data_IF_355414016636
#
_entry.id   IF_355414016636
#
_cell.length_a   1.000
_cell.length_b   1.000
_cell.length_c   1.000
_cell.angle_alpha   90.00
_cell.angle_beta   90.00
_cell.angle_gamma   90.00
#
_symmetry.space_group_name_H-M   'P 1'
#
loop_
_entity.id
_entity.type
_entity.pdbx_description
1 polymer ?
#
# COMPACT_ATOMS: atom_id res chain seq x y z
N UNK A 1 21.53 -12.23 -19.87
CA UNK A 1 21.47 -10.98 -19.15
C UNK A 1 22.09 -10.61 -17.64
N UNK A 2 22.77 -9.44 -17.88
CA UNK A 2 23.71 -9.47 -16.36
C UNK A 2 23.15 -10.06 -15.08
N UNK A 3 23.97 -10.84 -14.37
CA UNK A 3 23.55 -11.27 -12.93
C UNK A 3 22.70 -10.53 -12.01
N UNK A 4 23.50 -9.05 -12.04
CA UNK A 4 22.81 -7.96 -11.65
C UNK A 4 21.52 -7.50 -12.01
N UNK A 5 20.86 -7.73 -13.12
CA UNK A 5 19.55 -7.26 -13.47
C UNK A 5 18.55 -8.25 -12.35
N UNK A 6 19.01 -9.58 -12.28
CA UNK A 6 18.12 -11.14 -11.64
C UNK A 6 18.13 -10.55 -10.19
N UNK A 7 19.52 -10.74 -9.69
CA UNK A 7 19.38 -10.12 -7.96
C UNK A 7 18.04 -8.65 -7.90
N UNK A 8 18.32 -7.86 -8.98
CA UNK A 8 17.56 -6.53 -8.65
C UNK A 8 16.22 -6.98 -8.75
N UNK A 9 15.53 -8.19 -9.51
CA UNK A 9 14.22 -8.45 -9.73
C UNK A 9 13.73 -9.27 -8.85
N UNK A 10 14.80 -10.27 -7.61
CA UNK A 10 14.51 -10.84 -6.65
C UNK A 10 14.15 -9.83 -5.68
N UNK A 11 14.85 -8.96 -5.56
CA UNK A 11 14.86 -7.82 -4.10
C UNK A 11 13.69 -7.23 -4.44
N UNK A 12 12.87 -7.07 -5.51
CA UNK A 12 12.01 -6.73 -5.56
C UNK A 12 10.85 -6.44 -4.89
N UNK A 13 10.89 -8.03 -4.71
CA UNK A 13 9.55 -9.09 -4.23
C UNK A 13 9.50 -9.01 -2.21
N UNK A 14 11.15 -8.82 -2.10
CA UNK A 14 11.17 -8.49 -0.91
C UNK A 14 11.01 -6.93 -0.68
N UNK A 15 11.40 -6.01 -1.16
CA UNK A 15 10.85 -4.56 -0.98
C UNK A 15 9.11 -4.22 -1.07
N UNK A 16 8.22 -5.08 -1.57
CA UNK A 16 7.11 -4.83 -1.90
C UNK A 16 6.62 -5.62 -0.72
N UNK A 17 7.17 -6.54 0.23
CA UNK A 17 6.93 -7.16 1.22
C UNK A 17 7.21 -6.13 2.33
N UNK A 18 8.28 -5.81 2.70
CA UNK A 18 8.85 -4.76 4.06
C UNK A 18 7.91 -3.73 3.83
N UNK A 19 7.74 -3.17 2.24
CA UNK A 19 6.80 -1.93 2.10
C UNK A 19 5.72 -2.39 2.61
N UNK A 20 5.01 -3.23 2.62
CA UNK A 20 3.44 -3.35 3.18
C UNK A 20 3.69 -4.08 4.85
N UNK A 21 4.28 -4.31 5.18
CA UNK A 21 4.89 -4.34 6.52
C UNK A 21 4.99 -3.38 6.91
N UNK A 22 5.46 -2.26 7.14
CA UNK A 22 5.74 -1.41 7.24
C UNK A 22 4.66 -0.73 7.68
N UNK A 23 3.98 -0.53 6.38
CA UNK A 23 2.37 0.26 5.98
C UNK A 23 1.46 0.12 7.33
N UNK A 24 1.53 -1.53 7.44
CA UNK A 24 0.78 -2.48 8.36
C UNK A 24 0.84 -1.80 9.89
N UNK A 25 2.38 -1.71 10.22
CA UNK A 25 2.64 -1.56 11.21
C UNK A 25 2.66 0.21 11.64
N UNK A 26 2.87 0.68 10.69
CA UNK A 26 2.48 2.45 10.81
C UNK A 26 0.80 2.06 11.52
N UNK A 27 -0.11 2.06 10.27
CA UNK A 27 -1.22 2.27 10.37
C UNK A 27 -2.08 1.68 12.03
N UNK A 28 -1.52 0.62 12.55
CA UNK A 28 -2.01 0.13 13.67
C UNK A 28 -0.98 0.90 14.78
N UNK A 29 -0.09 1.92 14.46
CA UNK A 29 0.88 2.10 15.60
C UNK A 29 -0.10 3.52 15.45
N UNK A 30 -0.72 4.13 14.58
CA UNK A 30 -1.29 5.26 14.98
C UNK A 30 -2.81 5.34 15.40
N UNK A 31 -3.35 4.06 15.62
CA UNK A 31 -4.72 3.60 15.56
C UNK A 31 -4.50 2.75 17.46
N UNK A 32 -3.79 2.56 17.82
CA UNK A 32 -3.45 2.12 19.01
C UNK A 32 -2.67 2.62 20.33
N UNK A 33 -1.56 3.17 19.58
CA UNK A 33 -0.68 3.95 20.35
C UNK A 33 -0.61 5.28 20.30
N UNK A 34 -1.22 6.08 19.09
CA UNK A 34 -0.88 7.81 19.15
C UNK A 34 -2.66 7.53 19.43
N UNK A 35 -3.77 6.42 19.47
CA UNK A 35 -5.07 6.71 19.94
C UNK A 35 -6.00 7.63 18.22
N UNK A 36 -5.22 7.80 17.19
CA UNK A 36 -5.84 8.33 15.83
C UNK A 36 -7.06 7.23 15.53
N UNK A 37 -8.55 7.42 15.67
CA UNK A 37 -9.52 6.63 15.09
C UNK A 37 -9.35 6.28 13.52
N UNK A 38 -9.21 5.51 12.94
CA UNK A 38 -10.09 5.39 11.47
C UNK A 38 -10.72 6.00 10.68
N UNK A 39 -10.91 6.75 9.69
CA UNK A 39 -12.02 6.88 9.59
C UNK A 39 -12.71 5.97 8.12
N UNK A 40 -13.86 6.33 8.00
CA UNK A 40 -14.27 4.59 6.59
C UNK A 40 -13.11 4.72 5.57
N UNK A 41 -12.69 5.75 5.04
CA UNK A 41 -11.67 5.38 3.78
C UNK A 41 -10.41 5.35 4.40
N UNK A 42 -9.78 5.04 5.15
CA UNK A 42 -8.85 4.67 6.14
C UNK A 42 -9.06 2.95 6.35
N UNK A 43 -10.03 2.87 6.61
CA UNK A 43 -10.88 1.51 6.74
C UNK A 43 -10.43 0.60 5.74
N UNK A 44 -11.16 0.87 4.66
CA UNK A 44 -11.04 0.44 3.04
C UNK A 44 -9.80 0.44 2.85
N UNK A 45 -8.67 1.50 3.20
CA UNK A 45 -7.31 1.29 2.71
C UNK A 45 -7.20 -0.09 3.48
N UNK A 46 -6.77 -0.52 4.84
CA UNK A 46 -6.47 -1.20 5.68
C UNK A 46 -7.03 -2.58 4.85
N UNK A 47 -8.34 -2.76 4.35
CA UNK A 47 -8.47 -4.21 3.89
C UNK A 47 -7.56 -4.25 2.51
N UNK A 48 -7.25 -3.10 1.85
CA UNK A 48 -6.23 -3.47 0.82
C UNK A 48 -5.28 -3.97 1.23
N UNK A 49 -4.57 -3.22 2.62
CA UNK A 49 -3.13 -3.18 2.65
C UNK A 49 -3.09 -4.70 3.82
N UNK A 50 -3.54 -5.00 4.71
CA UNK A 50 -3.40 -5.90 5.78
C UNK A 50 -3.46 -6.96 4.75
N UNK A 51 -3.99 -7.81 3.72
CA UNK A 51 -3.63 -9.24 2.74
C UNK A 51 -2.96 -9.15 2.10
N UNK A 52 -2.35 -8.10 1.61
CA UNK A 52 -0.74 -7.71 1.13
C UNK A 52 -0.02 -8.60 2.00
N UNK A 53 0.43 -8.40 3.23
CA UNK A 53 1.12 -9.02 3.79
C UNK A 53 1.42 -10.49 3.87
N UNK A 54 0.38 -10.88 4.13
CA UNK A 54 0.02 -12.56 4.21
C UNK A 54 0.67 -12.91 2.73
N UNK A 55 -0.29 -12.11 1.70
CA UNK A 55 -0.24 -12.97 0.22
C UNK A 55 1.57 -12.85 0.13
N UNK A 56 2.21 -11.58 0.40
CA UNK A 56 3.06 -11.52 -0.26
C UNK A 56 4.31 -12.66 0.74
N UNK A 57 4.14 -12.80 1.78
CA UNK A 57 4.68 -13.59 2.78
C UNK A 57 4.39 -15.07 1.73
N UNK A 58 3.53 -15.58 1.67
CA UNK A 58 3.30 -17.09 1.39
C UNK A 58 4.11 -17.24 -0.22
N UNK A 59 3.98 -15.70 -1.08
CA UNK A 59 4.75 -15.80 -2.44
C UNK A 59 5.84 -15.63 -2.22
N UNK A 60 6.47 -15.48 -1.27
CA UNK A 60 8.35 -15.56 -1.09
C UNK A 60 8.13 -16.84 -0.35
N UNK A 61 7.68 -17.59 0.67
CA UNK A 61 8.22 -18.72 1.45
C UNK A 61 8.09 -19.63 -0.02
N UNK A 62 6.65 -19.79 -0.82
CA UNK A 62 6.60 -20.62 -1.53
C UNK A 62 7.65 -20.58 -2.86
N UNK A 63 8.19 -19.50 -2.78
CA UNK A 63 8.97 -19.16 -3.93
C UNK A 63 7.81 -18.63 -5.37
N UNK A 64 6.71 -18.60 -5.03
CA UNK A 64 5.47 -18.49 -6.34
C UNK A 64 5.45 -17.20 -6.76
N UNK A 65 5.90 -17.33 -7.79
CA UNK A 65 5.75 -16.37 -8.90
C UNK A 65 4.54 -15.61 -9.43
N UNK A 66 3.54 -16.50 -9.03
CA UNK A 66 2.23 -15.85 -9.46
C UNK A 66 2.11 -15.18 -8.31
N UNK A 67 2.50 -14.75 -7.36
CA UNK A 67 2.34 -14.48 -6.46
C UNK A 67 1.83 -12.46 -6.57
N UNK A 68 1.99 -11.61 -8.12
CA UNK A 68 2.04 -10.96 -8.46
C UNK A 68 0.59 -10.58 -8.90
N UNK A 69 0.13 -11.92 -9.60
CA UNK A 69 -1.62 -11.68 -10.02
C UNK A 69 -2.30 -11.83 -8.84
N UNK A 70 -2.11 -12.04 -7.89
CA UNK A 70 -2.91 -12.02 -6.70
C UNK A 70 -2.95 -10.55 -5.67
N UNK A 71 -1.28 -10.12 -5.88
CA UNK A 71 -1.33 -8.92 -5.07
C UNK A 71 -1.49 -7.45 -5.86
N UNK A 72 -1.42 -7.76 -7.10
CA UNK A 72 -1.67 -6.41 -8.01
C UNK A 72 -3.07 -6.00 -7.59
N UNK A 73 -4.08 -6.81 -7.94
CA UNK A 73 -5.33 -6.31 -7.96
C UNK A 73 -5.84 -5.27 -6.52
N UNK A 74 -5.04 -6.49 -5.27
CA UNK A 74 -5.17 -5.71 -4.12
C UNK A 74 -4.04 -4.41 -3.74
N UNK A 75 -3.31 -4.32 -4.52
CA UNK A 75 -2.59 -2.87 -4.30
C UNK A 75 -2.96 -1.61 -4.91
N UNK A 76 -3.24 -1.98 -6.47
CA UNK A 76 -4.10 -1.15 -7.05
C UNK A 76 -5.11 -0.77 -6.77
N UNK A 77 -6.05 -1.59 -5.86
CA UNK A 77 -7.35 -1.05 -5.30
C UNK A 77 -7.08 -0.23 -3.96
N UNK A 78 -6.33 -0.73 -3.52
CA UNK A 78 -5.97 0.12 -2.46
C UNK A 78 -5.22 1.51 -2.82
N UNK A 79 -4.39 1.39 -3.94
CA UNK A 79 -4.03 2.86 -4.68
C UNK A 79 -5.11 4.13 -5.25
N UNK A 80 -5.78 3.28 -5.64
CA UNK A 80 -7.14 4.10 -6.17
C UNK A 80 -7.77 4.79 -5.05
N UNK A 81 -7.70 3.97 -4.10
CA UNK A 81 -8.54 4.49 -2.65
C UNK A 81 -8.26 5.85 -1.77
N UNK A 82 -6.42 5.52 -1.79
CA UNK A 82 -5.83 6.18 -1.26
C UNK A 82 -5.39 7.39 -2.13
N UNK A 83 -5.85 7.36 -3.66
CA UNK A 83 -5.31 8.87 -4.65
C UNK A 83 -6.50 9.32 -3.85
N UNK A 84 -7.99 8.85 -4.13
CA UNK A 84 -9.24 9.47 -3.62
C UNK A 84 -8.87 10.43 -2.38
N UNK A 85 -8.26 9.73 -1.69
CA UNK A 85 -8.34 10.48 -0.26
C UNK A 85 -7.91 11.18 -0.06
N UNK A 86 -6.24 11.15 -1.13
CA UNK A 86 -5.37 12.67 -0.86
C UNK A 86 -6.19 14.06 -2.00
N UNK A 87 -7.03 13.16 -2.90
CA UNK A 87 -7.79 14.35 -3.47
C UNK A 87 -8.78 15.12 -2.89
N UNK A 88 -9.32 14.38 -1.73
CA UNK A 88 -10.05 14.74 -1.00
C UNK A 88 -9.57 15.97 0.42
N UNK A 89 -8.78 14.98 0.56
CA UNK A 89 -7.62 15.79 1.89
C UNK A 89 -6.84 17.04 1.30
N UNK A 90 -6.31 17.28 0.22
CA UNK A 90 -5.29 18.35 -0.70
C UNK A 90 -6.92 19.24 -1.33
N UNK A 91 -8.15 19.33 -0.74
CA UNK A 91 -9.42 20.20 -1.48
C UNK A 91 -9.51 20.27 -2.62
N UNK A 92 -9.15 18.78 -3.63
CA UNK A 92 -9.00 18.89 -5.47
C UNK A 92 -10.58 18.47 -5.49
N UNK A 93 -11.16 17.78 -4.56
CA UNK A 93 -12.44 17.20 -4.47
C UNK A 93 -13.32 18.07 -3.58
N UNK A 94 -14.39 18.28 -3.82
CA UNK A 94 -15.15 18.61 -2.61
C UNK A 94 -15.49 18.06 -0.82
N UNK A 95 -15.73 18.85 -0.31
CA UNK A 95 -15.85 17.53 1.24
C UNK A 95 -16.97 17.08 1.34
N UNK A 96 -18.23 17.51 0.34
CA UNK A 96 -19.62 16.88 0.39
C UNK A 96 -19.62 15.31 -0.63
N UNK A 97 -18.68 15.39 -1.23
CA UNK A 97 -18.48 14.04 -1.63
C UNK A 97 -18.08 12.82 -0.76
N UNK A 98 -17.16 13.20 0.64
CA UNK A 98 -17.15 12.46 1.18
C UNK A 98 -17.62 11.29 2.16
N UNK A 99 -16.91 10.08 1.57
CA UNK A 99 -18.71 9.33 2.33
C UNK A 99 -18.27 8.94 3.66
N UNK A 100 -18.39 9.96 4.45
CA UNK A 100 -18.11 9.48 5.66
C UNK A 100 -19.61 10.47 6.64
N UNK A 101 -19.99 9.81 6.55
CA UNK A 101 -21.85 9.81 7.33
C UNK A 101 -21.94 9.74 8.25
N UNK A 102 -21.11 8.62 9.44
CA UNK A 102 -20.97 8.31 10.43
C UNK A 102 -19.76 8.33 11.19
N UNK A 103 -18.84 9.00 12.11
CA UNK A 103 -17.48 8.67 12.48
C UNK A 103 -17.21 9.98 12.24
N UNK A 104 -15.44 9.49 12.75
CA UNK A 104 -14.24 10.41 12.72
C UNK A 104 -14.01 10.91 10.94
N UNK A 105 -13.82 12.34 10.95
CA UNK A 105 -14.03 13.03 9.49
C UNK A 105 -13.06 12.44 8.67
N UNK A 106 -13.11 12.21 7.44
CA UNK A 106 -11.87 11.82 6.73
C UNK A 106 -11.08 13.11 6.40
N UNK A 107 -11.95 14.31 6.73
CA UNK A 107 -11.02 15.04 6.33
C UNK A 107 -10.26 15.95 7.72
N UNK A 108 -10.18 15.21 8.69
CA UNK A 108 -9.02 15.17 10.35
C UNK A 108 -7.80 15.23 9.69
N UNK A 109 -6.81 16.03 9.89
CA UNK A 109 -5.60 15.85 9.96
C UNK A 109 -4.90 15.70 10.88
N UNK A 110 -4.95 14.41 11.68
CA UNK A 110 -4.11 14.20 12.82
C UNK A 110 -2.92 14.60 12.79
N UNK A 111 -2.06 13.96 11.97
CA UNK A 111 -0.76 14.52 11.32
C UNK A 111 -0.89 15.58 10.11
N UNK A 112 0.21 16.31 10.27
CA UNK A 112 0.61 17.08 9.08
C UNK A 112 1.94 17.72 10.01
N UNK A 113 2.84 17.00 9.26
CA UNK A 113 4.35 17.23 9.50
C UNK A 113 4.61 17.87 7.95
N UNK A 114 5.26 19.11 8.37
CA UNK A 114 6.13 20.33 7.44
C UNK A 114 4.99 20.71 6.64
N UNK A 115 3.04 20.77 6.84
CA UNK A 115 2.05 21.16 6.40
C UNK A 115 1.80 20.49 5.59
N UNK A 116 1.93 19.37 4.79
CA UNK A 116 1.85 18.35 3.36
C UNK A 116 1.86 17.23 3.79
N UNK A 117 2.36 16.40 4.79
CA UNK A 117 2.81 15.46 4.80
C UNK A 117 1.47 14.51 6.00
N UNK A 118 0.45 14.01 5.55
CA UNK A 118 -0.76 13.27 5.96
C UNK A 118 -0.70 12.02 5.57
N UNK A 119 -1.51 11.17 6.89
CA UNK A 119 -1.76 9.47 6.49
C UNK A 119 -2.37 9.27 5.12
N UNK A 120 -3.26 9.99 4.53
CA UNK A 120 -3.33 9.65 3.32
C UNK A 120 -2.45 9.41 2.11
N UNK A 121 -1.48 10.56 2.28
CA UNK A 121 0.08 10.51 1.71
C UNK A 121 0.64 9.17 2.05
N UNK A 122 0.95 8.77 3.19
CA UNK A 122 1.84 8.05 3.59
C UNK A 122 0.98 6.64 2.37
N UNK A 123 -0.19 6.20 3.06
CA UNK A 123 -0.84 5.09 2.28
C UNK A 123 -0.85 4.92 0.72
N UNK A 124 -0.50 6.11 0.26
CA UNK A 124 -0.94 6.44 -1.29
C UNK A 124 0.38 5.94 -1.82
N UNK A 125 1.71 6.61 -0.90
CA UNK A 125 3.07 6.27 -1.21
C UNK A 125 3.57 5.15 -1.17
N UNK A 126 3.23 4.45 -0.33
CA UNK A 126 2.91 2.68 0.14
C UNK A 126 2.52 1.42 -0.95
N UNK A 127 1.35 2.44 -1.51
CA UNK A 127 0.71 1.34 -2.28
C UNK A 127 1.24 1.87 -3.52
N UNK A 128 1.90 3.24 -3.85
CA UNK A 128 2.29 3.27 -5.39
C UNK A 128 3.93 2.26 -5.09
N UNK A 129 4.62 2.54 -4.19
CA UNK A 129 5.73 1.37 -3.85
C UNK A 129 5.82 0.10 -4.22
N UNK A 130 5.04 -0.42 -3.49
CA UNK A 130 4.06 -1.75 -4.02
C UNK A 130 3.77 -2.21 -4.85
N UNK A 131 2.74 -1.24 -5.70
CA UNK A 131 2.24 -1.72 -7.01
C UNK A 131 3.36 -1.60 -8.14
N UNK A 132 4.65 -0.82 -8.03
CA UNK A 132 5.58 -0.72 -8.76
C UNK A 132 6.62 -1.71 -9.35
N UNK A 133 6.93 -1.96 -7.46
CA UNK A 133 7.85 -3.20 -7.24
C UNK A 133 6.96 -4.81 -7.94
N UNK A 134 5.65 -4.79 -7.73
CA UNK A 134 4.95 -5.65 -8.34
C UNK A 134 4.75 -6.24 -9.96
N UNK A 135 4.97 -4.59 -10.06
CA UNK A 135 4.85 -4.69 -12.30
C UNK A 135 6.47 -4.75 -12.65
N UNK A 136 7.62 -4.92 -11.88
CA UNK A 136 8.83 -5.13 -12.17
C UNK A 136 9.03 -6.63 -12.02
N UNK A 137 8.26 -7.29 -11.14
CA UNK A 137 8.47 -8.76 -10.49
C UNK A 137 8.41 -8.96 -11.31
N UNK A 138 9.26 -10.52 -12.19
CA UNK A 138 9.94 -10.86 -12.86
C UNK A 138 9.74 -12.90 -12.37
N UNK A 139 8.60 -13.18 -13.06
CA UNK A 139 8.34 -14.72 -12.19
C UNK A 139 9.64 -15.64 -12.29
N UNK A 140 10.09 -16.36 -11.57
CA UNK A 140 11.32 -17.56 -11.73
C UNK A 140 10.90 -18.62 -12.70
N UNK A 141 10.08 -19.03 -13.18
CA UNK A 141 10.51 -19.42 -14.29
C UNK A 141 10.59 -18.93 -15.87
N UNK A 142 10.58 -17.85 -16.10
CA UNK A 142 11.24 -16.96 -16.78
C UNK A 142 12.51 -17.35 -16.56
N UNK A 143 13.38 -17.30 -15.79
CA UNK A 143 14.36 -16.90 -15.22
C UNK A 143 15.48 -18.63 -15.57
N UNK A 144 14.71 -19.68 -15.84
CA UNK A 144 15.71 -20.96 -15.79
C UNK A 144 15.68 -20.97 -17.40
N UNK A 145 14.79 -20.65 -18.38
CA UNK A 145 14.76 -20.28 -19.57
C UNK A 145 15.75 -19.54 -20.73
N UNK A 146 16.45 -18.40 -19.77
CA UNK A 146 17.55 -17.88 -20.22
C UNK A 146 19.04 -17.79 -20.17
#
# INVERSE_FOLDING_TARGET
>A
MSSFGQRVRQNLGYLAWLQAVVATLGSLYFSEIKGFPPCNLCWYQRIFMYPLVAILTVGIIRRDSAMRWYALPLSVGGWLIASYHCLLTYGVISAELAPCSAGVSCLARWINWYGFITIPLLAWVAFSIITVALLFVKPAKELDHE
#
